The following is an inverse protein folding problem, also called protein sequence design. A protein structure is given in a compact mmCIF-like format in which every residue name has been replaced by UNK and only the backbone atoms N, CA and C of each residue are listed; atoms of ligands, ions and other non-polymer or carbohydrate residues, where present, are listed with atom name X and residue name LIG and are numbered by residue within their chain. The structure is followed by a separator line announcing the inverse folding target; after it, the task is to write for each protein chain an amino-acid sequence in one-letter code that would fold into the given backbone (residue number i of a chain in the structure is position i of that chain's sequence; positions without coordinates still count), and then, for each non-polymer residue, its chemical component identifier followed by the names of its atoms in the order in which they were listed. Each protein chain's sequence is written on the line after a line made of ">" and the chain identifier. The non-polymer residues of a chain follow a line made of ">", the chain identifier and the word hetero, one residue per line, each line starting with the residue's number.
data_IF_032045114478
#
_entry.id   IF_032045114478
#
_cell.length_a   1.000
_cell.length_b   1.000
_cell.length_c   1.000
_cell.angle_alpha   90.00
_cell.angle_beta   90.00
_cell.angle_gamma   90.00
#
_symmetry.space_group_name_H-M   'P 1'
#
loop_
_entity.id
_entity.type
_entity.pdbx_description
1 polymer ?
#
# COMPACT_ATOMS: atom_id res chain seq x y z
N UNK A 1 2.70 7.24 0.00
CA UNK A 1 2.85 6.01 -0.53
C UNK A 1 1.52 5.09 -0.37
N UNK A 2 0.96 4.30 -0.93
CA UNK A 2 -0.17 3.27 -0.82
C UNK A 2 0.40 2.19 0.26
N UNK A 3 0.38 2.47 1.41
CA UNK A 3 1.46 1.04 2.14
C UNK A 3 0.22 1.06 3.06
N UNK A 4 -0.60 1.56 3.58
CA UNK A 4 -1.86 0.76 4.11
C UNK A 4 -2.17 -0.18 4.11
N UNK A 5 -2.70 -1.02 5.31
CA UNK A 5 -3.49 -2.23 4.96
C UNK A 5 -4.43 -2.44 5.73
N UNK A 6 -5.87 -3.11 4.45
CA UNK A 6 -6.91 -3.20 5.71
C UNK A 6 -7.16 -4.87 5.75
N UNK A 7 -8.05 -5.61 6.67
CA UNK A 7 -7.86 -7.08 6.84
C UNK A 7 -9.66 -7.08 7.09
N UNK A 8 -10.11 -7.87 6.01
CA UNK A 8 -11.11 -7.77 5.96
C UNK A 8 -11.28 -9.94 6.97
N UNK A 9 -11.86 -9.60 7.89
CA UNK A 9 -12.22 -11.28 8.88
C UNK A 9 -13.49 -11.36 9.30
N UNK A 10 -13.85 -12.61 9.62
CA UNK A 10 -14.60 -13.08 10.18
C UNK A 10 -14.85 -13.94 11.78
N UNK A 11 -15.57 -13.18 12.65
CA UNK A 11 -15.02 -13.48 14.30
C UNK A 11 -15.33 -14.81 14.14
N UNK A 12 -14.48 -16.21 14.77
CA UNK A 12 -14.75 -17.35 15.02
C UNK A 12 -15.38 -17.25 16.54
N UNK A 13 -14.44 -16.97 17.56
CA UNK A 13 -14.53 -16.60 19.15
C UNK A 13 -13.86 -15.35 19.48
N UNK A 14 -14.97 -14.75 20.40
CA UNK A 14 -14.59 -13.56 21.40
C UNK A 14 -15.23 -13.84 22.63
N UNK A 15 -14.52 -12.99 23.51
CA UNK A 15 -14.58 -12.71 24.65
C UNK A 15 -14.56 -11.36 25.54
N UNK A 16 -15.73 -11.22 26.24
CA UNK A 16 -15.68 -9.75 27.09
C UNK A 16 -14.38 -9.81 28.09
N UNK A 17 -13.97 -9.05 28.06
CA UNK A 17 -13.20 -8.53 29.33
C UNK A 17 -13.74 -7.65 30.14
N UNK A 18 -13.11 -7.98 31.66
CA UNK A 18 -13.97 -7.50 33.23
C UNK A 18 -14.05 -5.42 32.61
N UNK A 19 -13.29 -5.24 31.85
CA UNK A 19 -13.47 -3.89 31.47
C UNK A 19 -14.88 -3.48 30.60
N UNK A 20 -15.50 -4.89 30.10
CA UNK A 20 -16.36 -4.79 29.25
C UNK A 20 -15.95 -4.55 27.94
N UNK A 21 -14.63 -4.92 27.37
CA UNK A 21 -13.95 -4.30 26.11
C UNK A 21 -14.05 -6.06 25.28
N UNK A 22 -14.35 -5.95 23.80
CA UNK A 22 -14.55 -7.83 23.11
C UNK A 22 -13.06 -7.61 23.23
N UNK A 23 -12.42 -8.83 23.24
CA UNK A 23 -11.46 -9.63 22.82
C UNK A 23 -11.86 -10.42 21.99
N UNK A 24 -11.29 -10.59 20.81
CA UNK A 24 -11.28 -11.22 19.54
C UNK A 24 -10.01 -12.48 19.95
N UNK A 25 -10.43 -13.97 19.85
CA UNK A 25 -9.52 -15.09 20.30
C UNK A 25 -9.39 -15.46 19.30
N UNK A 26 -9.81 -16.28 18.26
CA UNK A 26 -10.21 -16.34 17.05
C UNK A 26 -10.86 -15.99 15.70
N UNK A 27 -9.68 -15.85 14.93
CA UNK A 27 -10.12 -14.98 13.79
C UNK A 27 -9.83 -15.59 12.17
N UNK A 28 -11.25 -15.71 11.04
CA UNK A 28 -11.04 -16.46 10.14
C UNK A 28 -10.93 -15.47 8.87
N UNK A 29 -9.22 -14.92 8.08
CA UNK A 29 -8.81 -14.17 7.50
C UNK A 29 -9.71 -14.75 5.96
N UNK A 30 -10.23 -13.15 5.51
CA UNK A 30 -10.88 -13.64 4.39
C UNK A 30 -9.86 -12.84 3.86
N UNK A 31 -9.60 -11.72 3.29
CA UNK A 31 -8.99 -10.70 2.66
C UNK A 31 -8.01 -9.88 3.27
N UNK A 32 -7.02 -9.43 2.28
CA UNK A 32 -6.25 -8.57 2.76
C UNK A 32 -6.06 -7.52 1.23
N UNK A 33 -6.35 -6.16 1.79
CA UNK A 33 -6.01 -4.94 0.77
C UNK A 33 -5.23 -3.98 1.12
N UNK A 34 -4.81 -3.09 -0.05
CA UNK A 34 -3.96 -1.74 0.07
C UNK A 34 -4.90 -0.73 0.48
N UNK A 35 -4.48 0.24 0.95
CA UNK A 35 -5.46 1.47 0.72
C UNK A 35 -4.77 2.36 1.73
N UNK A 36 -4.87 3.69 1.53
CA UNK A 36 -4.44 4.96 1.48
C UNK A 36 -4.06 5.30 2.90
N UNK A 37 -5.58 5.16 3.93
CA UNK A 37 -5.58 5.58 5.61
C UNK A 37 -6.01 4.23 6.10
N UNK A 38 -5.21 3.69 6.78
CA UNK A 38 -5.65 2.66 7.55
C UNK A 38 -6.01 2.87 8.91
N UNK A 39 -7.62 2.23 9.59
CA UNK A 39 -7.75 2.34 10.70
C UNK A 39 -6.77 2.34 11.77
N UNK A 40 -5.62 1.71 11.51
CA UNK A 40 -4.74 1.09 12.74
C UNK A 40 -3.32 1.86 11.69
N UNK A 41 -2.96 3.21 12.49
CA UNK A 41 -1.80 3.76 11.78
C UNK A 41 -1.11 2.59 11.56
N UNK A 42 -0.58 1.76 12.19
CA UNK A 42 0.56 0.50 12.42
C UNK A 42 0.57 -0.37 11.50
N UNK A 43 -0.82 -0.47 10.88
CA UNK A 43 -1.20 -1.59 9.79
C UNK A 43 -0.59 -0.63 8.15
N UNK A 44 0.92 -0.81 8.01
CA UNK A 44 1.36 -0.41 6.93
C UNK A 44 2.12 -1.92 6.25
N UNK A 45 2.59 -1.65 5.26
CA UNK A 45 3.14 -3.20 4.76
C UNK A 45 4.60 -2.02 4.72
N UNK A 46 5.39 -2.86 5.70
CA UNK A 46 6.91 -2.67 5.73
C UNK A 46 7.86 -3.42 4.68
N UNK A 47 8.91 -2.52 3.90
CA UNK A 47 9.85 -4.05 3.08
C UNK A 47 10.15 -4.91 4.37
N UNK A 48 10.17 -6.33 4.02
CA UNK A 48 10.91 -7.21 4.66
C UNK A 48 12.49 -7.37 4.45
N UNK A 49 13.22 -7.47 5.02
CA UNK A 49 14.77 -7.46 5.14
C UNK A 49 15.34 -8.33 4.74
N UNK A 50 14.48 -9.76 4.06
CA UNK A 50 14.94 -10.28 2.85
C UNK A 50 14.04 -10.63 2.04
N UNK A 51 14.42 -10.28 0.66
CA UNK A 51 13.94 -10.37 -0.65
C UNK A 51 13.80 -11.73 -1.21
N UNK A 52 13.08 -12.59 -0.31
CA UNK A 52 12.91 -14.32 -1.17
C UNK A 52 13.10 -14.22 -2.39
N UNK A 53 12.93 -13.55 -3.32
CA UNK A 53 12.42 -13.25 -4.91
C UNK A 53 13.01 -12.49 -5.41
N UNK A 54 14.40 -12.16 -5.77
CA UNK A 54 15.29 -11.22 -6.35
C UNK A 54 14.81 -10.99 -7.46
N UNK A 55 13.66 -11.18 -8.26
CA UNK A 55 13.25 -11.18 -9.95
C UNK A 55 12.19 -10.26 -9.23
N UNK A 56 11.93 -9.95 -8.29
CA UNK A 56 10.43 -9.33 -7.93
C UNK A 56 10.93 -7.55 -7.39
N UNK A 57 12.13 -7.90 -7.01
CA UNK A 57 13.37 -6.31 -6.78
C UNK A 57 13.45 -5.38 -8.37
N UNK A 58 14.06 -6.28 -8.98
CA UNK A 58 14.41 -6.18 -10.29
C UNK A 58 13.05 -5.94 -11.29
N UNK A 59 12.00 -6.59 -11.24
CA UNK A 59 10.47 -6.18 -12.09
C UNK A 59 10.16 -4.49 -11.08
N UNK A 60 10.16 -4.52 -9.84
CA UNK A 60 9.88 -2.84 -9.04
C UNK A 60 10.97 -2.01 -9.61
N UNK A 61 12.42 -2.41 -9.51
CA UNK A 61 13.28 -1.19 -10.14
C UNK A 61 12.30 -0.79 -11.68
N UNK A 62 12.54 -1.42 -12.19
CA UNK A 62 11.84 -1.61 -14.20
C UNK A 62 10.74 -0.70 -13.71
N UNK A 63 9.36 -0.89 -13.10
CA UNK A 63 8.37 -0.09 -12.64
C UNK A 63 8.58 1.36 -12.70
N UNK A 64 9.61 1.53 -11.61
CA UNK A 64 10.47 2.88 -10.98
C UNK A 64 10.83 3.59 -12.23
N UNK A 65 11.73 2.43 -12.80
CA UNK A 65 12.25 3.29 -13.97
C UNK A 65 11.07 4.07 -14.95
N UNK A 66 10.30 3.39 -15.85
CA UNK A 66 9.35 3.71 -16.50
C UNK A 66 8.90 4.40 -16.00
N UNK A 67 7.86 4.53 -14.58
CA UNK A 67 7.11 5.73 -13.88
C UNK A 67 7.47 7.13 -14.05
N UNK A 68 9.21 7.29 -14.02
CA UNK A 68 10.15 8.59 -13.79
C UNK A 68 10.29 8.68 -15.23
N UNK A 69 10.02 7.74 -16.36
CA UNK A 69 10.46 8.00 -17.94
C UNK A 69 9.17 9.24 -18.47
N UNK A 70 7.67 8.75 -17.94
CA UNK A 70 6.64 9.11 -17.92
C UNK A 70 6.52 10.35 -17.27
N UNK A 71 7.12 10.86 -16.30
CA UNK A 71 6.77 12.10 -15.55
C UNK A 71 7.56 12.86 -16.05
N UNK A 72 9.21 12.40 -17.01
CA UNK A 72 9.65 13.08 -17.37
C UNK A 72 8.96 13.69 -19.29
N UNK A 73 8.32 12.62 -19.67
CA UNK A 73 7.39 13.38 -20.82
C UNK A 73 6.64 13.91 -20.68
N UNK A 74 5.61 14.26 -19.43
CA UNK A 74 4.50 15.21 -19.14
C UNK A 74 5.06 16.66 -18.65
N UNK A 75 6.28 16.63 -18.25
CA UNK A 75 6.80 18.25 -17.85
C UNK A 75 7.57 18.47 -19.23
N UNK A 76 7.81 17.40 -20.22
CA UNK A 76 8.41 17.87 -21.44
C UNK A 76 7.17 18.43 -22.34
N UNK A 77 6.13 17.70 -21.92
CA UNK A 77 4.87 18.59 -23.02
C UNK A 77 4.66 19.73 -22.74
N UNK A 78 4.39 19.91 -21.04
CA UNK A 78 4.24 21.40 -20.45
C UNK A 78 4.43 22.84 -20.79
N UNK A 79 5.94 21.79 -20.65
CA UNK A 79 7.27 23.48 -21.30
C UNK A 79 7.04 23.86 -22.79
N UNK A 80 6.26 23.11 -23.69
CA UNK A 80 6.02 23.27 -25.14
C UNK A 80 4.98 23.96 -25.71
N UNK A 81 3.89 23.91 -24.85
CA UNK A 81 2.53 24.81 -24.97
C UNK A 81 2.77 26.25 -24.68
N UNK A 82 3.94 26.62 -23.32
CA UNK A 82 3.86 28.01 -22.91
C UNK A 82 5.05 28.74 -23.84
N UNK A 83 4.74 28.23 -24.81
CA UNK A 83 6.06 29.39 -25.93
C UNK A 83 5.57 29.89 -27.15
N UNK A 84 4.00 29.92 -27.43
CA UNK A 84 3.04 29.94 -28.15
C UNK A 84 2.01 31.33 -27.59
N UNK A 85 2.42 32.36 -27.21
CA UNK A 85 1.81 33.61 -26.65
C UNK A 85 2.78 34.33 -26.62
N UNK A 86 3.29 35.08 -27.68
CA UNK A 86 4.12 36.31 -27.74
C UNK A 86 4.31 37.00 -28.98
#
# INVERSE_FOLDING_TARGET
>A
ALDGLSIGYRTRRAERHQKGQRLLTELELWEVSVVTFPMLPAARVAAKAETPWPQLGALAAAFDGARRDLARRDGRLSRSGERISG
#
